data_IF_685540224717
#
_entry.id   IF_685540224717
#
_cell.length_a   1.000
_cell.length_b   1.000
_cell.length_c   1.000
_cell.angle_alpha   90.00
_cell.angle_beta   90.00
_cell.angle_gamma   90.00
#
_symmetry.space_group_name_H-M   'P 1'
#
loop_
_entity.id
_entity.type
_entity.pdbx_description
1 polymer ?
#
# COMPACT_ATOMS: atom_id res chain seq x y z
N UNK A 1 67.46 22.85 -21.27
CA UNK A 1 68.41 23.80 -22.52
C UNK A 1 67.20 23.07 -23.64
N UNK A 2 66.32 23.62 -24.33
CA UNK A 2 65.18 23.14 -26.01
C UNK A 2 66.86 24.10 -26.67
N UNK A 3 66.88 23.04 -27.82
CA UNK A 3 65.42 23.82 -29.28
C UNK A 3 64.50 22.13 -29.84
N UNK A 4 63.63 21.77 -30.34
CA UNK A 4 62.69 22.72 -30.78
C UNK A 4 62.77 22.92 -32.53
N UNK A 5 61.21 22.69 -33.03
CA UNK A 5 61.59 22.71 -34.32
C UNK A 5 61.98 21.67 -35.53
N UNK A 6 61.10 21.39 -36.37
CA UNK A 6 60.25 21.26 -37.48
C UNK A 6 59.77 20.40 -38.69
N UNK A 7 58.93 19.82 -39.20
CA UNK A 7 57.57 20.06 -39.33
C UNK A 7 57.05 18.78 -40.31
N UNK A 8 55.75 18.43 -40.79
CA UNK A 8 54.57 18.53 -41.66
C UNK A 8 54.72 17.27 -42.81
N UNK A 9 53.98 16.23 -42.18
CA UNK A 9 52.54 16.02 -43.13
C UNK A 9 53.25 16.05 -44.74
N UNK A 10 53.09 14.92 -45.54
CA UNK A 10 52.46 14.69 -46.73
C UNK A 10 51.83 13.58 -46.93
N UNK A 11 50.66 12.54 -47.92
CA UNK A 11 50.20 11.93 -48.60
C UNK A 11 51.16 10.55 -48.76
N UNK A 12 50.57 9.65 -49.10
CA UNK A 12 50.43 8.85 -50.28
C UNK A 12 49.41 7.93 -50.15
N UNK A 13 48.08 8.38 -50.88
CA UNK A 13 46.90 7.10 -51.55
C UNK A 13 47.83 6.11 -52.41
N UNK A 14 47.07 5.09 -51.60
CA UNK A 14 47.44 3.91 -52.39
C UNK A 14 45.95 2.52 -53.04
N UNK A 15 45.40 3.04 -53.55
CA UNK A 15 44.49 2.52 -54.47
C UNK A 15 44.61 0.71 -54.30
N UNK A 16 44.14 -0.31 -53.93
CA UNK A 16 44.29 -1.44 -53.78
C UNK A 16 42.94 -1.72 -54.60
N UNK A 17 42.96 -2.69 -56.22
CA UNK A 17 41.79 -3.35 -56.84
C UNK A 17 40.84 -3.65 -56.53
N UNK A 18 39.66 -3.95 -56.62
CA UNK A 18 38.33 -4.49 -56.51
C UNK A 18 38.53 -6.17 -56.84
N UNK A 19 38.50 -7.17 -55.91
CA UNK A 19 38.22 -8.62 -56.27
C UNK A 19 37.00 -8.73 -56.41
N UNK A 20 36.05 -8.89 -56.96
CA UNK A 20 34.97 -9.09 -56.93
C UNK A 20 33.89 -10.63 -57.28
N UNK A 21 33.63 -10.98 -55.79
CA UNK A 21 33.23 -12.14 -55.52
C UNK A 21 31.39 -12.24 -55.31
N UNK A 22 30.53 -12.07 -55.97
CA UNK A 22 29.25 -12.04 -55.80
C UNK A 22 28.68 -13.69 -55.43
N UNK A 23 28.66 -14.04 -54.46
CA UNK A 23 27.78 -14.56 -54.21
C UNK A 23 25.93 -14.55 -52.91
N UNK A 24 24.97 -14.09 -53.65
CA UNK A 24 24.12 -13.35 -53.22
C UNK A 24 23.56 -14.36 -52.15
N UNK A 25 22.48 -14.04 -51.28
CA UNK A 25 21.48 -14.66 -50.60
C UNK A 25 20.38 -13.22 -50.04
N UNK A 26 19.58 -13.27 -50.71
CA UNK A 26 18.63 -12.04 -50.60
C UNK A 26 17.40 -12.73 -49.60
N UNK A 27 17.88 -12.85 -48.19
CA UNK A 27 17.22 -13.18 -47.06
C UNK A 27 15.69 -12.24 -46.81
N UNK A 28 14.96 -12.10 -47.46
CA UNK A 28 13.58 -11.35 -47.17
C UNK A 28 13.08 -12.41 -45.88
N UNK A 29 13.88 -12.43 -44.63
CA UNK A 29 13.23 -13.04 -43.70
C UNK A 29 11.89 -12.07 -42.91
N UNK A 30 10.65 -12.79 -43.42
CA UNK A 30 9.38 -12.05 -42.98
C UNK A 30 9.20 -12.02 -41.43
N UNK A 31 10.55 -11.70 -40.49
CA UNK A 31 10.40 -12.32 -39.58
C UNK A 31 10.21 -11.35 -38.59
N UNK A 32 9.17 -11.92 -38.22
CA UNK A 32 8.01 -11.23 -37.22
C UNK A 32 8.85 -9.97 -36.44
N UNK A 33 8.48 -8.57 -36.24
CA UNK A 33 8.69 -7.99 -34.98
C UNK A 33 8.33 -8.73 -34.50
N UNK A 34 8.62 -9.25 -33.38
CA UNK A 34 8.35 -8.98 -31.92
C UNK A 34 8.15 -7.52 -31.21
N UNK A 35 7.08 -6.87 -31.73
CA UNK A 35 6.16 -6.11 -30.53
C UNK A 35 6.44 -6.54 -29.36
N UNK A 36 7.09 -6.52 -28.57
CA UNK A 36 6.53 -6.22 -27.24
C UNK A 36 5.06 -5.59 -27.32
N UNK A 37 4.14 -6.04 -27.30
CA UNK A 37 3.03 -6.05 -27.11
C UNK A 37 3.19 -5.86 -25.41
N UNK A 38 3.96 -4.49 -25.04
CA UNK A 38 3.66 -4.18 -23.94
C UNK A 38 1.77 -3.92 -24.11
N UNK A 39 1.36 -4.71 -23.63
CA UNK A 39 0.07 -4.86 -23.02
C UNK A 39 0.30 -4.38 -21.79
N UNK A 40 0.21 -2.67 -22.20
CA UNK A 40 0.12 -2.00 -21.30
C UNK A 40 -1.50 -1.94 -20.58
N UNK A 41 -2.21 -2.90 -20.06
CA UNK A 41 -3.18 -3.41 -19.55
C UNK A 41 -2.78 -2.30 -17.94
N UNK A 42 -3.92 -1.53 -18.16
CA UNK A 42 -3.60 -0.03 -16.85
C UNK A 42 -4.06 -0.94 -15.70
N UNK A 43 -2.99 -0.30 -14.25
CA UNK A 43 -2.73 -1.30 -13.52
C UNK A 43 -4.05 -1.00 -12.89
N UNK A 44 -5.02 -2.07 -12.08
CA UNK A 44 -6.39 -1.52 -11.44
C UNK A 44 -6.00 -0.14 -10.63
N UNK A 45 -6.83 1.02 -10.12
CA UNK A 45 -6.69 1.67 -9.06
C UNK A 45 -6.77 0.77 -8.01
N UNK A 46 -6.04 1.05 -6.67
CA UNK A 46 -6.71 1.17 -5.38
C UNK A 46 -6.15 1.94 -4.74
N UNK A 47 -7.13 2.08 -3.86
CA UNK A 47 -6.80 3.20 -2.69
C UNK A 47 -6.74 2.55 -1.48
N UNK A 48 -5.90 3.28 -0.53
CA UNK A 48 -6.04 2.95 1.07
C UNK A 48 -5.84 4.43 1.75
N UNK A 49 -6.72 3.94 2.53
CA UNK A 49 -7.15 5.37 3.50
C UNK A 49 -6.30 5.71 4.29
N UNK A 50 -5.32 5.55 5.32
CA UNK A 50 -4.17 5.33 5.83
C UNK A 50 -2.58 4.80 5.67
N UNK A 51 -1.91 5.38 6.02
CA UNK A 51 -0.42 5.00 6.19
C UNK A 51 0.14 3.60 6.25
N UNK A 52 -0.79 3.24 7.29
CA UNK A 52 -0.74 1.47 7.80
C UNK A 52 -1.39 0.93 6.58
N UNK A 53 -2.32 1.16 5.80
CA UNK A 53 -2.82 0.16 4.73
C UNK A 53 -2.32 0.18 3.58
N UNK A 54 -1.62 1.63 3.47
CA UNK A 54 -0.80 2.09 1.83
C UNK A 54 0.48 1.37 2.44
N UNK A 55 1.28 1.59 3.32
CA UNK A 55 2.36 -0.07 3.55
C UNK A 55 2.54 -1.12 3.33
N UNK A 56 1.17 -1.42 4.04
CA UNK A 56 0.96 -3.45 4.05
C UNK A 56 0.60 -3.26 2.37
N UNK A 57 -0.86 -3.13 1.97
CA UNK A 57 -1.05 -2.88 0.59
C UNK A 57 0.32 -2.54 -0.82
N UNK A 58 0.87 -1.57 -0.26
CA UNK A 58 2.00 -1.76 -0.93
C UNK A 58 3.52 -2.57 -1.07
N UNK A 59 3.42 -3.42 0.22
CA UNK A 59 4.50 -4.80 0.23
C UNK A 59 3.81 -5.87 -0.36
N UNK A 60 2.38 -6.33 -0.57
CA UNK A 60 2.01 -7.29 -0.30
C UNK A 60 1.73 -6.87 -2.45
N UNK A 61 1.00 -5.97 -2.93
CA UNK A 61 0.86 -5.71 -4.23
C UNK A 61 2.36 -5.60 -5.42
N UNK A 62 3.07 -4.68 -4.68
CA UNK A 62 4.25 -4.09 -5.34
C UNK A 62 4.25 -3.27 -6.57
N UNK A 63 4.44 -4.02 -7.88
CA UNK A 63 4.33 -2.67 -8.99
C UNK A 63 2.75 -3.06 -9.86
N UNK A 64 2.01 -4.45 -9.27
CA UNK A 64 0.76 -4.67 -10.34
C UNK A 64 -0.19 -3.90 -10.08
N UNK A 65 -0.63 -3.14 -9.08
CA UNK A 65 -1.61 -2.07 -8.66
C UNK A 65 -1.07 -0.30 -8.71
N UNK A 66 -1.90 0.37 -8.98
CA UNK A 66 -2.21 1.61 -9.07
C UNK A 66 -2.53 2.12 -7.59
N UNK A 67 -1.31 2.37 -6.63
CA UNK A 67 -1.86 2.78 -5.30
C UNK A 67 -1.89 3.80 -5.08
N UNK A 68 -3.17 4.05 -4.74
CA UNK A 68 -3.05 5.62 -4.37
C UNK A 68 -3.65 6.10 -2.63
N UNK A 69 -2.54 6.41 -1.96
CA UNK A 69 -2.81 6.10 -0.26
C UNK A 69 -3.25 7.83 0.09
N UNK A 70 -4.44 7.62 0.73
CA UNK A 70 -5.00 9.10 1.01
C UNK A 70 -4.91 10.18 2.15
N UNK A 71 -4.26 9.49 2.93
CA UNK A 71 -3.35 10.36 4.00
C UNK A 71 -1.92 10.13 4.13
N UNK A 72 -1.26 11.07 4.18
CA UNK A 72 -0.01 11.03 4.34
C UNK A 72 0.28 10.71 5.65
N UNK A 73 2.24 10.20 5.65
CA UNK A 73 2.07 9.59 6.80
C UNK A 73 2.58 10.47 8.80
N UNK A 74 2.19 12.00 8.51
CA UNK A 74 2.70 13.14 9.26
C UNK A 74 1.17 13.35 9.79
N UNK A 75 -0.10 12.62 9.33
CA UNK A 75 -1.10 13.27 9.34
C UNK A 75 -2.28 12.26 10.77
N UNK A 76 -2.80 12.74 11.20
CA UNK A 76 -3.94 12.68 12.19
C UNK A 76 -5.09 12.15 11.52
N UNK A 77 -5.12 10.58 11.55
CA UNK A 77 -6.57 9.75 10.74
C UNK A 77 -8.08 10.58 10.85
N UNK A 78 -7.55 10.71 12.66
CA UNK A 78 -9.07 11.41 13.46
C UNK A 78 -9.69 12.40 13.11
N UNK A 79 -8.50 13.52 12.77
CA UNK A 79 -8.83 14.91 12.14
C UNK A 79 -8.48 15.21 11.01
N UNK A 80 -8.44 14.34 10.26
CA UNK A 80 -8.51 14.08 8.44
C UNK A 80 -9.39 15.00 7.45
N UNK A 81 -9.36 15.98 6.77
CA UNK A 81 -10.13 16.25 6.48
C UNK A 81 -9.67 16.08 4.63
N UNK A 82 -11.23 15.26 4.32
CA UNK A 82 -10.98 14.40 2.98
C UNK A 82 -10.45 16.11 1.57
N UNK A 83 -9.70 15.66 1.35
CA UNK A 83 -9.43 16.53 -0.28
C UNK A 83 -10.36 16.15 -1.50
N UNK A 84 -10.94 17.16 -2.23
CA UNK A 84 -10.93 16.91 -3.73
C UNK A 84 -10.93 15.70 -4.35
N UNK A 85 -9.33 15.68 -4.25
CA UNK A 85 -8.41 14.36 -4.98
C UNK A 85 -8.84 13.50 -4.79
N UNK A 86 -8.70 13.41 -3.42
CA UNK A 86 -8.92 11.86 -3.03
C UNK A 86 -10.24 11.59 -2.76
N UNK A 87 -11.12 12.22 -2.74
CA UNK A 87 -12.65 11.92 -3.07
C UNK A 87 -12.62 11.34 -4.61
N UNK A 88 -11.40 12.36 -5.64
CA UNK A 88 -12.02 11.75 -7.16
C UNK A 88 -11.25 10.18 -7.55
N UNK A 89 -10.20 10.48 -6.31
CA UNK A 89 -9.24 8.96 -6.74
C UNK A 89 -10.28 7.64 -6.03
N UNK A 90 -10.95 7.30 -5.18
CA UNK A 90 -12.07 7.08 -4.48
C UNK A 90 -13.22 6.53 -5.80
N UNK A 91 -13.60 7.71 -6.44
CA UNK A 91 -14.69 7.66 -7.20
C UNK A 91 -14.16 6.39 -8.48
N UNK A 92 -13.03 6.48 -8.80
CA UNK A 92 -12.03 6.14 -9.56
C UNK A 92 -11.55 4.48 -9.32
N UNK A 93 -10.93 4.57 -8.52
CA UNK A 93 -10.53 3.15 -7.76
C UNK A 93 -11.91 1.89 -7.91
N UNK A 94 -10.44 0.74 -8.23
CA UNK A 94 -11.52 -0.45 -8.72
C UNK A 94 -11.26 -1.24 -7.28
N UNK A 95 -10.76 -0.56 -6.16
CA UNK A 95 -10.76 -1.00 -4.59
C UNK A 95 -10.59 -0.37 -3.64
N UNK A 96 -11.36 -0.04 -2.43
CA UNK A 96 -10.90 1.05 -1.69
C UNK A 96 -10.83 0.35 -0.59
N UNK A 97 -9.96 0.35 0.38
CA UNK A 97 -9.54 -0.30 1.22
C UNK A 97 -9.20 0.72 2.65
N UNK A 98 -10.45 0.66 3.50
CA UNK A 98 -10.39 1.77 4.47
C UNK A 98 -10.45 0.97 5.69
N UNK A 99 -10.11 1.97 7.21
CA UNK A 99 -9.68 1.21 8.26
C UNK A 99 -11.42 0.82 9.19
N UNK A 100 -12.56 1.50 8.82
CA UNK A 100 -13.11 0.97 9.69
C UNK A 100 -12.76 1.60 11.28
N UNK A 101 -13.88 0.91 12.27
CA UNK A 101 -14.31 1.38 13.58
C UNK A 101 -13.93 3.37 13.81
N UNK A 102 -14.37 3.92 12.89
CA UNK A 102 -14.64 5.30 13.50
C UNK A 102 -13.22 5.87 13.16
N UNK A 103 -12.09 4.89 12.48
CA UNK A 103 -10.61 6.03 13.25
C UNK A 103 -10.33 7.03 11.86
N UNK A 104 -10.75 7.30 11.02
CA UNK A 104 -11.07 8.34 10.01
C UNK A 104 -12.38 8.94 9.32
N UNK A 105 -13.41 9.21 10.77
CA UNK A 105 -14.74 9.33 10.36
C UNK A 105 -14.93 10.43 8.77
N UNK A 106 -13.89 11.22 9.19
CA UNK A 106 -13.97 12.57 6.84
C UNK A 106 -13.83 11.56 6.37
N UNK A 107 -13.41 10.54 6.27
CA UNK A 107 -12.92 9.33 5.19
C UNK A 107 -14.24 8.47 5.23
N UNK A 108 -14.92 7.96 6.04
CA UNK A 108 -15.66 6.66 6.23
C UNK A 108 -17.30 7.19 5.75
N UNK A 109 -17.56 8.65 6.26
CA UNK A 109 -18.68 9.12 6.30
C UNK A 109 -18.59 9.45 4.71
N UNK A 110 -17.55 9.61 3.76
CA UNK A 110 -17.81 9.51 2.30
C UNK A 110 -17.69 8.36 1.54
N UNK A 111 -17.18 7.57 2.37
CA UNK A 111 -17.68 5.89 1.72
C UNK A 111 -18.37 5.81 1.86
N UNK A 112 -19.05 5.58 2.99
CA UNK A 112 -20.55 5.41 3.33
C UNK A 112 -21.71 5.88 2.28
N UNK A 113 -21.15 7.07 1.86
CA UNK A 113 -22.12 7.98 0.99
C UNK A 113 -21.59 8.01 -0.43
N UNK A 114 -20.72 7.05 -0.72
CA UNK A 114 -20.47 6.79 -2.12
C UNK A 114 -21.03 5.87 -2.82
N UNK A 115 -21.65 6.50 -3.63
CA UNK A 115 -21.85 5.48 -4.80
C UNK A 115 -21.62 5.47 -5.92
N UNK A 116 -20.78 3.78 -5.56
CA UNK A 116 -19.65 3.23 -6.55
C UNK A 116 -19.79 1.67 -6.43
N UNK A 117 -19.42 1.12 -7.83
CA UNK A 117 -19.62 -0.46 -7.61
C UNK A 117 -18.16 -1.00 -7.07
N UNK A 118 -17.10 -0.59 -7.20
CA UNK A 118 -16.10 -1.03 -6.35
C UNK A 118 -16.01 -1.46 -4.78
N UNK A 119 -15.77 -2.51 -4.84
CA UNK A 119 -15.65 -3.15 -3.31
C UNK A 119 -15.07 -1.97 -1.92
N UNK A 120 -15.91 -1.60 -1.24
CA UNK A 120 -15.71 -0.68 0.07
C UNK A 120 -15.38 -1.79 1.53
N UNK A 121 -14.15 -1.68 1.85
CA UNK A 121 -13.46 -3.06 2.60
C UNK A 121 -12.84 -1.99 3.79
N UNK A 122 -13.51 -2.47 5.06
CA UNK A 122 -13.55 -2.00 6.49
C UNK A 122 -12.53 -2.86 6.76
N UNK A 123 -10.94 -2.67 6.68
CA UNK A 123 -10.00 -3.96 6.63
C UNK A 123 -9.76 -4.13 8.27
N UNK A 124 -9.88 -2.98 9.08
CA UNK A 124 -9.92 -3.50 10.54
C UNK A 124 -10.62 -4.40 11.07
N UNK A 125 -12.32 -4.13 10.51
CA UNK A 125 -13.19 -4.35 11.08
C UNK A 125 -13.37 -5.95 10.75
N UNK A 126 -12.80 -6.14 9.27
CA UNK A 126 -12.60 -7.76 8.91
C UNK A 126 -11.64 -8.68 9.17
N UNK A 127 -10.67 -7.68 9.46
CA UNK A 127 -9.42 -8.05 10.93
C UNK A 127 -9.81 -8.59 11.77
N UNK A 128 -10.36 -7.85 12.62
CA UNK A 128 -10.62 -7.91 14.12
C UNK A 128 -11.74 -7.80 14.76
N UNK A 129 -13.15 -8.44 13.81
CA UNK A 129 -13.95 -8.27 14.33
C UNK A 129 -14.82 -8.41 15.65
N UNK A 130 -13.58 -8.26 17.06
CA UNK A 130 -13.87 -8.63 18.68
C UNK A 130 -12.99 -7.59 18.65
N UNK A 131 -13.02 -6.24 18.51
CA UNK A 131 -11.96 -5.12 19.07
C UNK A 131 -12.25 -4.95 20.50
N UNK A 132 -11.06 -4.21 21.14
CA UNK A 132 -10.78 -3.86 22.08
C UNK A 132 -11.90 -2.90 22.90
N UNK A 133 -13.10 -3.01 23.33
CA UNK A 133 -13.72 -2.13 23.73
C UNK A 133 -13.47 -0.60 24.77
N UNK A 134 -13.72 0.94 24.15
CA UNK A 134 -12.51 1.58 24.97
C UNK A 134 -14.15 3.02 25.02
N UNK A 135 -14.23 3.44 26.02
CA UNK A 135 -14.66 5.05 26.21
C UNK A 135 -14.21 5.86 25.30
N UNK A 136 -14.64 7.14 25.12
CA UNK A 136 -14.00 8.57 24.52
C UNK A 136 -13.37 9.05 25.56
N UNK A 137 -11.98 8.82 25.63
CA UNK A 137 -10.94 10.24 26.71
C UNK A 137 -11.28 11.12 25.68
N UNK A 138 -12.03 12.34 25.64
CA UNK A 138 -12.16 13.23 25.67
C UNK A 138 -10.87 14.38 26.19
N UNK A 139 -9.35 14.42 25.98
CA UNK A 139 -8.60 15.11 26.69
C UNK A 139 -9.20 16.85 26.95
N UNK A 140 -9.53 16.99 28.07
CA UNK A 140 -9.67 17.75 29.04
C UNK A 140 -8.40 17.89 29.63
N UNK A 141 -7.47 19.32 28.98
CA UNK A 141 -6.45 19.65 29.89
C UNK A 141 -7.67 20.65 31.43
N UNK A 142 -7.46 20.19 32.38
CA UNK A 142 -8.01 20.08 33.29
C UNK A 142 -7.94 19.90 34.88
N UNK A 143 -6.39 19.30 35.61
CA UNK A 143 -6.03 18.46 36.45
C UNK A 143 -6.80 19.47 37.58
N UNK A 144 -7.47 18.54 38.47
CA UNK A 144 -7.52 18.62 39.78
C UNK A 144 -8.11 17.32 40.38
N UNK A 145 -7.65 16.33 40.49
CA UNK A 145 -7.43 15.43 41.50
C UNK A 145 -7.01 15.45 42.89
N UNK A 146 -8.07 15.67 43.50
CA UNK A 146 -7.83 15.61 44.96
C UNK A 146 -7.96 13.67 44.96
N UNK A 147 -7.34 13.23 45.61
CA UNK A 147 -7.28 11.95 46.07
C UNK A 147 -7.10 11.60 47.56
N UNK A 148 -8.41 11.09 48.03
CA UNK A 148 -8.25 10.75 49.23
C UNK A 148 -9.25 9.30 49.13
N UNK A 149 -8.88 8.51 50.44
CA UNK A 149 -9.49 6.87 50.65
C UNK A 149 -9.15 5.66 49.99
N UNK A 150 -9.05 4.73 50.81
CA UNK A 150 -8.15 3.33 50.41
C UNK A 150 -9.73 2.22 50.19
N UNK A 151 -9.59 1.27 49.76
CA UNK A 151 -10.35 0.35 50.77
C UNK A 151 -11.50 -0.48 49.65
N UNK A 152 -11.79 -1.35 48.89
CA UNK A 152 -11.44 -2.83 49.63
C UNK A 152 -11.67 -3.52 47.84
N UNK A 153 -11.05 -5.00 48.02
CA UNK A 153 -11.67 -5.98 47.42
C UNK A 153 -12.76 -7.10 47.87
N UNK A 154 -14.18 -6.89 47.14
CA UNK A 154 -14.51 -8.46 47.01
C UNK A 154 -14.78 -8.17 45.94
N UNK A 155 -15.30 -9.97 45.68
CA UNK A 155 -15.04 -10.35 44.24
C UNK A 155 -16.50 -10.60 43.70
N UNK A 156 -17.08 -9.71 42.61
CA UNK A 156 -17.90 -9.33 42.37
C UNK A 156 -17.99 -9.50 40.72
N UNK A 157 -19.20 -10.77 39.90
CA UNK A 157 -18.30 -11.19 38.49
C UNK A 157 -19.15 -9.49 37.86
N UNK A 158 -18.18 -8.70 37.25
CA UNK A 158 -18.86 -7.37 36.91
C UNK A 158 -19.24 -7.87 35.25
N UNK A 159 -20.52 -8.12 35.29
CA UNK A 159 -21.14 -7.51 34.27
C UNK A 159 -20.67 -6.26 33.42
N UNK A 160 -19.71 -5.97 32.66
CA UNK A 160 -19.08 -5.28 32.29
C UNK A 160 -20.49 -4.15 31.28
N UNK A 161 -20.34 -2.59 32.00
CA UNK A 161 -21.25 -2.40 31.71
C UNK A 161 -20.94 -1.60 30.08
N UNK A 162 -20.90 -1.94 28.92
CA UNK A 162 -20.70 -1.52 27.55
C UNK A 162 -21.58 -0.20 27.31
N UNK A 163 -22.33 0.20 28.00
CA UNK A 163 -23.25 1.49 27.52
C UNK A 163 -22.20 2.82 27.51
N UNK A 164 -21.77 2.62 26.44
CA UNK A 164 -20.85 4.37 25.67
C UNK A 164 -19.23 3.70 25.83
N UNK A 165 -19.13 2.99 25.58
CA UNK A 165 -18.60 2.29 24.84
C UNK A 165 -18.17 2.16 23.30
N UNK A 166 -16.95 2.03 22.66
CA UNK A 166 -17.12 1.48 20.76
C UNK A 166 -16.08 1.25 21.06
N UNK A 167 -15.80 0.44 19.71
CA UNK A 167 -14.58 -0.12 19.50
C UNK A 167 -13.52 0.69 19.62
N UNK A 168 -12.34 0.29 19.83
CA UNK A 168 -10.77 1.25 19.98
C UNK A 168 -10.20 0.85 18.22
N UNK A 169 -10.13 1.76 17.65
CA UNK A 169 -10.05 1.41 16.08
C UNK A 169 -7.98 1.65 15.83
N UNK A 170 -7.49 1.43 17.05
CA UNK A 170 -5.70 1.41 17.15
C UNK A 170 -5.50 -0.02 16.89
N UNK A 171 -6.25 -0.52 16.42
CA UNK A 171 -5.93 -2.23 16.54
C UNK A 171 -4.66 -3.04 16.00
N UNK A 172 -4.21 -2.00 15.14
CA UNK A 172 -2.53 -2.74 14.69
C UNK A 172 -1.70 -2.19 15.50
N UNK A 173 -1.63 -1.91 16.75
CA UNK A 173 -0.49 -2.07 17.99
C UNK A 173 -0.46 -3.25 18.05
N UNK A 174 -1.11 -4.31 17.83
CA UNK A 174 -1.15 -6.24 18.29
C UNK A 174 -0.87 -6.51 16.98
N UNK A 175 0.33 -7.32 17.09
CA UNK A 175 1.12 -8.14 15.77
C UNK A 175 -0.04 -8.79 15.05
N UNK A 176 -0.74 -9.44 15.96
CA UNK A 176 -1.50 -10.63 15.41
C UNK A 176 -2.56 -9.88 14.72
N UNK A 177 -3.19 -8.69 15.45
CA UNK A 177 -4.04 -8.17 14.26
C UNK A 177 -3.47 -7.12 12.71
N UNK A 178 -2.20 -7.25 13.08
CA UNK A 178 -1.75 -7.12 11.80
C UNK A 178 -1.31 -7.96 10.75
N UNK A 179 -0.97 -9.17 11.48
CA UNK A 179 -1.17 -10.27 10.84
C UNK A 179 -2.46 -10.67 9.85
N UNK A 180 -3.58 -10.81 10.75
CA UNK A 180 -4.84 -10.78 10.43
C UNK A 180 -5.32 -9.68 9.41
N UNK A 181 -4.85 -8.33 9.31
CA UNK A 181 -4.99 -7.53 8.12
C UNK A 181 -3.93 -7.39 7.40
N UNK A 182 -2.99 -8.08 7.22
CA UNK A 182 -2.15 -8.49 6.08
C UNK A 182 -2.90 -9.71 5.29
N UNK A 183 -3.58 -10.59 6.00
CA UNK A 183 -4.88 -11.66 5.13
C UNK A 183 -5.96 -11.19 4.58
N UNK A 184 -6.53 -10.07 5.06
CA UNK A 184 -7.55 -9.65 4.93
C UNK A 184 -7.06 -9.01 3.31
N UNK A 185 -6.15 -7.82 3.27
CA UNK A 185 -5.46 -7.33 2.21
C UNK A 185 -5.13 -8.23 1.01
N UNK A 186 -4.27 -9.68 1.40
CA UNK A 186 -4.23 -10.71 0.53
C UNK A 186 -5.69 -10.82 -0.32
N UNK A 187 -6.29 -11.46 0.59
CA UNK A 187 -7.57 -11.89 0.23
C UNK A 187 -8.37 -10.89 -0.71
N UNK A 188 -8.62 -9.65 -0.68
CA UNK A 188 -9.34 -8.48 -1.54
C UNK A 188 -8.27 -8.02 -3.21
N UNK A 189 -7.36 -8.32 -2.32
CA UNK A 189 -6.59 -8.12 -3.86
C UNK A 189 -6.51 -9.10 -4.80
N UNK A 190 -6.08 -10.76 -4.31
CA UNK A 190 -6.36 -12.17 -4.77
C UNK A 190 -8.02 -11.82 -5.54
N UNK A 191 -9.11 -12.03 -4.65
CA UNK A 191 -10.03 -11.47 -5.37
C UNK A 191 -10.39 -11.07 -6.55
N UNK A 192 -9.86 -9.26 -6.42
CA UNK A 192 -9.87 -8.56 -7.51
C UNK A 192 -9.05 -8.57 -8.72
N UNK A 193 -7.49 -8.94 -8.28
CA UNK A 193 -6.68 -9.16 -9.79
C UNK A 193 -6.04 -10.62 -9.69
N UNK A 194 -7.02 -11.47 -9.71
CA UNK A 194 -6.55 -12.80 -9.72
C UNK A 194 -5.53 -13.57 -10.59
N UNK A 195 -5.04 -12.82 -11.94
CA UNK A 195 -3.64 -13.03 -12.45
C UNK A 195 -2.67 -13.37 -11.68
N UNK A 196 -2.68 -12.18 -10.19
CA UNK A 196 -1.49 -11.93 -9.42
C UNK A 196 -1.72 -12.50 -7.79
N UNK A 197 -2.78 -13.47 -7.80
CA UNK A 197 -2.83 -13.81 -6.39
C UNK A 197 -1.68 -14.76 -6.01
N UNK A 198 -0.73 -15.67 -6.74
CA UNK A 198 0.40 -16.47 -6.11
C UNK A 198 1.38 -15.65 -5.62
N UNK A 199 1.59 -14.30 -6.47
CA UNK A 199 2.33 -13.24 -5.96
C UNK A 199 1.96 -12.30 -4.38
N UNK A 200 1.01 -12.26 -4.06
CA UNK A 200 -0.07 -11.79 -3.10
C UNK A 200 0.22 -12.46 -1.80
N UNK A 201 -0.13 -14.22 -2.18
CA UNK A 201 0.27 -15.14 -1.07
C UNK A 201 1.72 -15.08 -1.31
N UNK A 202 2.64 -14.94 -1.84
CA UNK A 202 3.82 -15.48 -1.55
C UNK A 202 4.40 -14.13 -1.32
N UNK A 203 3.74 -12.87 -0.80
CA UNK A 203 4.36 -11.54 -0.38
C UNK A 203 4.02 -11.71 1.21
N UNK A 204 2.56 -11.80 1.34
CA UNK A 204 2.06 -11.68 2.51
C UNK A 204 2.48 -12.80 3.20
N UNK A 205 2.93 -14.09 2.67
CA UNK A 205 3.68 -15.05 4.12
C UNK A 205 5.12 -14.44 4.49
N UNK A 206 5.60 -14.01 3.42
CA UNK A 206 7.27 -13.27 3.63
C UNK A 206 6.66 -11.85 4.90
N UNK A 207 5.80 -11.01 4.67
CA UNK A 207 5.02 -10.04 5.71
C UNK A 207 4.96 -10.39 6.96
N UNK A 208 3.75 -11.52 6.60
CA UNK A 208 3.46 -12.39 8.17
C UNK A 208 5.06 -12.75 9.12
N UNK A 209 5.72 -13.76 8.11
CA UNK A 209 7.03 -14.29 9.15
C UNK A 209 7.73 -12.95 9.88
N UNK A 210 7.63 -11.71 8.87
CA UNK A 210 8.95 -10.69 9.74
C UNK A 210 7.89 -9.64 10.58
N UNK A 211 6.21 -9.67 10.66
CA UNK A 211 5.78 -9.65 11.87
C UNK A 211 5.74 -10.53 13.16
N UNK A 212 5.71 -11.96 12.61
CA UNK A 212 5.72 -12.78 13.94
C UNK A 212 7.04 -12.85 14.28
N UNK A 213 8.06 -12.44 14.05
CA UNK A 213 9.41 -12.13 14.56
C UNK A 213 9.80 -10.65 15.51
N UNK A 214 8.86 -9.76 15.24
CA UNK A 214 8.60 -8.49 16.03
C UNK A 214 7.67 -8.95 17.61
N UNK A 215 6.70 -9.53 17.69
CA UNK A 215 6.04 -10.29 18.15
C UNK A 215 6.52 -10.76 19.51
N UNK A 216 7.53 -11.53 18.75
CA UNK A 216 8.72 -12.24 20.13
C UNK A 216 10.02 -11.78 20.60
N UNK A 217 10.15 -10.39 20.39
CA UNK A 217 11.13 -9.56 20.39
C UNK A 217 10.91 -8.91 22.31
#
# INVERSE_FOLDING_TARGET
MMPKLKRLNTYRLLNIPVMLMTVGVVGCSNGNQTRETTTTSSKPEVVASNSILCDLTQQIAQDTVELTCLMEREQDPHTYNMTPSARKAMETAALILYSGYKLAPGIEGVVEAMDTTAPKIAVYEEAVPEPILAGHHHHHEGEKHDHEEENKHQGEEKVANTEGLEPDPHVWHNVQNGVAIVEVIEAQLAQFNSEQAQLYAENSEQLKEQLGKLDVW
#
